data_IF_200344471893
#
_entry.id   IF_200344471893
#
_cell.length_a   1.000
_cell.length_b   1.000
_cell.length_c   1.000
_cell.angle_alpha   90.00
_cell.angle_beta   90.00
_cell.angle_gamma   90.00
#
_symmetry.space_group_name_H-M   'P 1'
#
loop_
_entity.id
_entity.type
_entity.pdbx_description
1 polymer ?
#
# COMPACT_ATOMS: atom_id res chain seq x y z
N UNK A 1 -3.06 15.96 10.45
CA UNK A 1 -4.78 16.59 10.24
C UNK A 1 -4.94 17.31 9.05
N UNK A 2 -5.77 16.58 8.55
CA UNK A 2 -6.08 17.12 6.56
C UNK A 2 -6.10 17.90 6.31
N UNK A 3 -5.63 19.47 5.88
CA UNK A 3 -5.07 20.08 5.69
C UNK A 3 -6.26 20.67 4.38
N UNK A 4 -6.60 20.12 3.04
CA UNK A 4 -6.99 20.33 2.12
C UNK A 4 -8.51 19.85 2.21
N UNK A 5 -9.74 20.38 1.22
CA UNK A 5 -11.33 20.04 1.13
C UNK A 5 -11.31 18.40 0.71
N UNK A 6 -12.18 18.07 1.12
CA UNK A 6 -12.51 17.01 0.36
C UNK A 6 -12.51 16.90 -0.79
N UNK A 7 -13.11 18.15 -1.82
CA UNK A 7 -13.34 17.74 -3.10
C UNK A 7 -11.78 17.71 -3.67
N UNK A 8 -10.90 18.49 -3.13
CA UNK A 8 -9.87 18.79 -3.58
C UNK A 8 -9.18 17.57 -3.45
N UNK A 9 -9.21 16.54 -2.56
CA UNK A 9 -8.57 14.90 -2.01
C UNK A 9 -9.23 14.59 -3.26
N UNK A 10 -10.59 14.55 -3.60
CA UNK A 10 -11.24 13.60 -4.51
C UNK A 10 -10.76 13.74 -6.07
N UNK A 11 -10.36 14.97 -6.32
CA UNK A 11 -9.60 15.64 -7.64
C UNK A 11 -8.38 14.54 -7.91
N UNK A 12 -7.78 15.09 -6.79
CA UNK A 12 -6.34 14.04 -6.69
C UNK A 12 -6.26 12.43 -6.83
N UNK A 13 -7.33 11.94 -5.95
CA UNK A 13 -7.55 10.13 -6.10
C UNK A 13 -8.14 10.34 -8.19
N UNK A 14 -8.78 11.02 -8.38
CA UNK A 14 -9.39 11.14 -9.98
C UNK A 14 -8.01 11.56 -10.69
N UNK A 15 -6.91 12.09 -10.36
CA UNK A 15 -6.03 12.48 -11.50
C UNK A 15 -4.91 11.08 -11.15
N UNK A 16 -4.49 10.88 -10.29
CA UNK A 16 -3.60 10.33 -10.05
C UNK A 16 -3.49 8.10 -9.84
N UNK A 17 -4.77 8.01 -9.16
CA UNK A 17 -5.48 6.54 -9.66
C UNK A 17 -5.84 6.39 -10.78
N UNK A 18 -5.29 5.45 -11.47
CA UNK A 18 -5.18 4.65 -12.79
C UNK A 18 -6.89 4.26 -12.47
N UNK A 19 -7.60 4.19 -13.90
CA UNK A 19 -9.23 3.74 -13.37
C UNK A 19 -9.29 2.41 -13.50
N UNK A 20 -8.46 1.44 -14.04
CA UNK A 20 -8.66 -0.39 -13.39
C UNK A 20 -8.46 -0.36 -11.90
N UNK A 21 -7.22 0.88 -11.23
CA UNK A 21 -6.89 1.01 -9.94
C UNK A 21 -8.26 1.48 -9.32
N UNK A 22 -8.68 2.33 -9.57
CA UNK A 22 -10.11 2.89 -9.29
C UNK A 22 -11.16 1.85 -8.96
N UNK A 23 -11.65 1.47 -9.87
CA UNK A 23 -12.52 0.25 -10.56
C UNK A 23 -12.00 -0.82 -9.46
N UNK A 24 -11.42 -1.52 -8.92
CA UNK A 24 -10.70 -2.47 -8.05
C UNK A 24 -10.68 -1.82 -6.69
N UNK A 25 -10.14 -0.82 -6.18
CA UNK A 25 -9.99 -0.46 -5.39
C UNK A 25 -11.50 -0.29 -4.58
N UNK A 26 -12.69 0.01 -5.46
CA UNK A 26 -14.19 0.57 -5.21
C UNK A 26 -14.96 -0.86 -4.71
N UNK A 27 -14.32 -2.17 -5.83
CA UNK A 27 -14.48 -2.77 -5.57
C UNK A 27 -13.92 -3.69 -4.45
N UNK A 28 -12.92 -3.28 -3.47
CA UNK A 28 -12.47 -3.72 -2.28
C UNK A 28 -13.65 -2.40 -1.34
N UNK A 29 -13.85 -1.46 -1.42
CA UNK A 29 -14.26 -0.64 -0.77
C UNK A 29 -15.83 -1.34 0.04
N UNK A 30 -16.33 -1.97 -1.31
CA UNK A 30 -18.06 -2.07 -1.26
C UNK A 30 -18.24 -3.74 -0.95
N UNK A 31 -16.99 -4.48 -1.11
CA UNK A 31 -17.01 -6.23 -0.97
C UNK A 31 -16.60 -6.50 0.71
N UNK A 32 -15.63 -5.45 1.15
CA UNK A 32 -14.61 -5.91 2.28
C UNK A 32 -15.40 -4.80 3.46
N UNK A 33 -15.41 -5.56 4.79
CA UNK A 33 -15.66 -4.29 5.87
C UNK A 33 -14.24 -3.79 6.30
N UNK A 34 -14.36 -2.53 5.64
CA UNK A 34 -13.15 -1.59 5.67
C UNK A 34 -12.12 -1.44 6.88
N UNK A 35 -13.20 -1.39 8.03
CA UNK A 35 -12.84 -1.82 9.57
C UNK A 35 -11.61 -2.77 10.18
N UNK A 36 -11.69 -3.45 9.48
CA UNK A 36 -10.93 -4.78 9.35
C UNK A 36 -9.77 -4.75 8.42
N UNK A 37 -9.80 -3.77 7.61
CA UNK A 37 -8.59 -3.75 6.49
C UNK A 37 -7.83 -2.77 6.87
N UNK A 38 -6.62 -3.07 6.54
CA UNK A 38 -5.95 -1.53 6.55
C UNK A 38 -4.84 -1.56 4.99
N UNK A 39 -4.91 -0.48 3.86
CA UNK A 39 -3.98 -0.37 2.91
C UNK A 39 -2.38 -0.33 3.25
N UNK A 40 -1.94 -1.01 2.72
CA UNK A 40 -0.40 -1.17 3.18
C UNK A 40 0.48 -0.72 1.04
N UNK A 41 1.72 -0.09 1.82
CA UNK A 41 2.32 -0.47 -0.16
C UNK A 41 2.36 0.42 -0.73
N UNK A 42 1.75 0.77 -2.28
CA UNK A 42 1.33 1.20 -3.55
C UNK A 42 0.14 2.33 -2.97
N UNK A 43 -0.70 2.02 -2.22
CA UNK A 43 -1.69 2.72 -1.63
C UNK A 43 -1.17 3.67 -0.36
N UNK A 44 -0.71 3.30 0.07
CA UNK A 44 -0.68 3.60 1.59
C UNK A 44 0.26 4.77 1.33
N UNK A 45 1.34 4.47 0.14
CA UNK A 45 2.38 5.58 0.20
C UNK A 45 2.28 6.82 -0.99
N UNK A 46 0.91 6.55 -1.87
CA UNK A 46 0.17 7.58 -2.11
C UNK A 46 -0.81 8.68 -1.05
N UNK A 47 -1.18 7.93 -0.08
CA UNK A 47 -2.11 8.39 0.87
C UNK A 47 -1.33 9.93 1.67
N UNK A 48 0.08 8.61 2.30
CA UNK A 48 0.76 9.67 3.02
C UNK A 48 1.44 11.24 2.38
N UNK A 49 1.88 10.63 1.14
CA UNK A 49 2.94 11.78 -0.22
C UNK A 49 2.05 12.50 -0.67
N UNK A 50 0.35 11.81 -1.39
CA UNK A 50 -0.25 12.76 -2.53
C UNK A 50 -0.25 14.59 -2.41
N UNK A 51 -0.24 14.38 -0.92
CA UNK A 51 -0.02 16.35 -1.09
C UNK A 51 1.39 17.14 -1.35
N UNK A 52 2.05 16.58 -1.35
CA UNK A 52 3.61 16.71 -1.56
C UNK A 52 4.14 16.35 -2.87
N UNK A 53 3.53 15.28 -3.29
CA UNK A 53 4.25 14.63 -5.12
C UNK A 53 2.98 14.19 -5.69
N UNK A 54 3.44 14.10 -6.91
CA UNK A 54 2.01 13.59 -7.57
C UNK A 54 3.05 11.93 -7.75
N UNK A 55 1.72 10.85 -6.91
CA UNK A 55 2.11 9.70 -6.64
C UNK A 55 0.91 8.65 -7.43
N UNK A 56 1.65 7.87 -8.48
CA UNK A 56 0.63 6.92 -9.02
C UNK A 56 0.69 6.15 -7.85
N UNK A 57 -1.00 5.13 -8.25
CA UNK A 57 -1.06 4.05 -7.63
C UNK A 57 -1.09 3.08 -8.62
N UNK A 58 -0.11 1.81 -8.56
CA UNK A 58 0.43 0.84 -9.51
C UNK A 58 -0.70 -0.46 -8.91
N UNK A 59 -0.08 -0.78 -7.68
CA UNK A 59 -0.42 -2.06 -6.84
C UNK A 59 -1.06 -1.90 -5.70
N UNK A 60 -1.92 -2.96 -5.73
CA UNK A 60 -2.47 -2.74 -4.34
C UNK A 60 -2.22 -3.90 -3.15
N UNK A 61 -2.05 -3.41 -1.85
CA UNK A 61 -1.64 -4.48 -0.89
C UNK A 61 -2.57 -3.91 0.27
N UNK A 62 -3.02 -5.27 1.08
CA UNK A 62 -4.07 -5.38 1.81
C UNK A 62 -3.27 -5.66 2.80
N UNK A 63 -3.55 -5.53 4.20
CA UNK A 63 -3.09 -5.91 5.74
C UNK A 63 -4.78 -6.50 6.29
N UNK A 64 -4.78 -7.56 6.45
CA UNK A 64 -5.70 -8.20 7.59
C UNK A 64 -5.72 -9.08 8.81
N UNK A 65 -6.48 -9.13 9.32
CA UNK A 65 -6.48 -9.61 10.85
C UNK A 65 -6.37 -11.74 10.80
N UNK A 66 -8.31 -11.80 10.10
CA UNK A 66 -9.02 -12.78 10.25
C UNK A 66 -9.23 -13.48 8.60
N UNK A 67 -8.92 -14.94 8.52
CA UNK A 67 -9.18 -14.97 7.02
C UNK A 67 -10.69 -15.00 6.58
N UNK A 68 -11.52 -15.27 7.80
CA UNK A 68 -12.95 -15.05 7.02
C UNK A 68 -13.54 -13.61 7.36
N UNK A 69 -12.17 -12.47 6.72
CA UNK A 69 -12.59 -11.27 6.70
C UNK A 69 -12.67 -11.09 5.57
N UNK A 70 -11.48 -12.14 4.78
CA UNK A 70 -11.39 -12.00 3.31
C UNK A 70 -12.59 -13.14 2.44
N UNK A 71 -13.73 -13.99 3.42
CA UNK A 71 -14.36 -14.56 1.94
C UNK A 71 -15.65 -13.74 1.75
N UNK A 72 -15.86 -12.64 1.58
CA UNK A 72 -16.59 -12.07 0.47
C UNK A 72 -16.00 -11.31 -0.58
N UNK A 73 -14.90 -12.08 -0.86
CA UNK A 73 -13.73 -11.75 -1.60
C UNK A 73 -13.61 -12.79 -2.76
N UNK A 74 -13.74 -14.30 -1.68
CA UNK A 74 -13.34 -15.61 -2.52
C UNK A 74 -14.65 -15.79 -2.92
N UNK A 75 -15.67 -15.38 -2.64
CA UNK A 75 -17.51 -15.69 -3.68
C UNK A 75 -17.01 -15.19 -4.52
N UNK A 76 -16.02 -13.64 -4.96
CA UNK A 76 -16.32 -13.06 -5.73
C UNK A 76 -15.22 -12.59 -7.10
N UNK A 77 -14.15 -13.65 -6.46
CA UNK A 77 -12.77 -13.44 -7.02
C UNK A 77 -11.91 -14.69 -6.99
N UNK A 78 -11.08 -14.95 -7.83
CA UNK A 78 -10.44 -16.34 -7.45
C UNK A 78 -9.17 -15.62 -6.65
N UNK A 79 -9.58 -16.13 -5.09
CA UNK A 79 -8.74 -15.56 -4.09
C UNK A 79 -7.96 -17.21 -3.86
N UNK A 80 -6.68 -16.79 -4.77
CA UNK A 80 -5.31 -17.89 -4.25
C UNK A 80 -4.49 -17.68 -3.07
N UNK A 81 -4.08 -19.20 -2.42
CA UNK A 81 -3.12 -18.80 -1.21
C UNK A 81 -1.56 -18.88 -1.66
N UNK A 82 -0.61 -18.49 -1.58
CA UNK A 82 0.61 -18.59 -2.10
C UNK A 82 1.80 -18.26 -1.21
N UNK A 83 3.09 -19.17 -1.24
CA UNK A 83 4.06 -18.96 -0.08
C UNK A 83 5.04 -17.76 -0.29
N UNK A 84 4.99 -16.96 0.64
CA UNK A 84 5.39 -15.62 0.29
C UNK A 84 7.36 -15.93 0.54
N UNK A 85 8.30 -15.46 -0.45
CA UNK A 85 9.50 -15.51 -0.02
C UNK A 85 10.15 -14.24 -0.77
N UNK A 86 9.25 -13.41 -0.59
CA UNK A 86 9.69 -12.24 -0.89
C UNK A 86 10.03 -10.87 0.67
N UNK A 87 9.44 -11.25 1.56
CA UNK A 87 9.61 -10.55 2.71
C UNK A 87 10.22 -11.22 3.87
N UNK A 88 11.75 -11.38 3.95
CA UNK A 88 12.06 -11.94 4.92
C UNK A 88 12.14 -12.28 6.21
N UNK A 89 11.00 -11.34 6.82
CA UNK A 89 10.66 -11.55 8.13
C UNK A 89 9.56 -12.66 8.14
N UNK A 90 9.96 -13.73 9.11
CA UNK A 90 8.98 -14.74 9.69
C UNK A 90 7.94 -14.54 10.08
N UNK A 91 7.64 -13.30 10.31
CA UNK A 91 6.10 -13.04 9.93
C UNK A 91 5.52 -13.16 9.01
N UNK A 92 5.58 -12.99 7.90
CA UNK A 92 4.85 -13.25 6.40
C UNK A 92 5.09 -13.78 5.48
N UNK A 93 4.63 -15.72 6.00
CA UNK A 93 4.86 -16.45 5.27
C UNK A 93 3.98 -17.03 4.07
N UNK A 94 2.67 -15.99 3.85
CA UNK A 94 1.75 -16.06 3.19
C UNK A 94 0.94 -14.86 2.72
N UNK A 95 0.92 -14.98 1.30
CA UNK A 95 -0.08 -13.76 0.84
C UNK A 95 -1.38 -14.35 0.33
N UNK A 96 -2.59 -14.53 0.46
CA UNK A 96 -3.56 -14.21 -0.76
C UNK A 96 -3.63 -13.32 -1.49
N UNK A 97 -3.83 -13.66 -2.63
CA UNK A 97 -3.86 -13.30 -4.19
C UNK A 97 -5.06 -12.87 -4.68
N UNK A 98 -6.01 -12.10 -5.14
CA UNK A 98 -6.94 -12.02 -6.04
C UNK A 98 -6.57 -11.43 -7.51
N UNK A 99 -7.17 -11.77 -8.22
CA UNK A 99 -6.78 -11.06 -9.66
C UNK A 99 -8.00 -10.40 -10.34
N UNK A 100 -8.56 -9.26 -10.75
CA UNK A 100 -9.45 -8.51 -10.52
C UNK A 100 -9.22 -7.78 -12.24
N UNK A 101 -10.12 -8.07 -13.12
CA UNK A 101 -10.21 -7.99 -14.91
C UNK A 101 -11.22 -6.38 -14.71
N UNK A 102 -10.45 -5.59 -15.21
CA UNK A 102 -10.87 -4.17 -15.68
C UNK A 102 -10.77 -4.20 -17.11
N UNK A 103 -11.70 -3.59 -18.06
CA UNK A 103 -11.34 -3.45 -19.28
C UNK A 103 -10.30 -4.37 -20.31
N UNK A 104 -10.04 -5.84 -19.88
CA UNK A 104 -9.43 -6.60 -20.50
C UNK A 104 -7.69 -6.22 -19.51
N UNK A 105 -7.60 -5.76 -18.41
CA UNK A 105 -6.43 -5.04 -17.98
C UNK A 105 -6.64 -6.37 -16.65
N UNK A 106 -5.27 -6.80 -15.98
CA UNK A 106 -5.73 -7.58 -14.64
C UNK A 106 -5.15 -6.52 -13.90
N UNK A 107 -5.79 -6.45 -12.40
CA UNK A 107 -5.33 -5.81 -11.23
C UNK A 107 -4.76 -6.77 -10.56
N UNK A 108 -3.85 -6.77 -9.95
CA UNK A 108 -3.35 -7.43 -8.84
C UNK A 108 -3.42 -6.96 -7.36
N UNK A 109 -4.35 -8.09 -6.27
CA UNK A 109 -4.40 -7.58 -5.35
C UNK A 109 -3.69 -8.55 -4.18
N UNK A 110 -2.67 -7.93 -3.47
CA UNK A 110 -2.09 -8.69 -2.42
C UNK A 110 -2.51 -8.96 -1.42
N UNK A 111 -2.88 -9.29 -0.16
CA UNK A 111 -3.40 -9.71 0.79
C UNK A 111 -2.80 -10.22 1.92
N UNK A 112 -2.19 -9.45 2.81
CA UNK A 112 -1.55 -10.04 3.86
C UNK A 112 -1.79 -10.58 5.25
N UNK A 113 -1.69 -11.38 5.87
CA UNK A 113 -2.12 -11.53 7.15
C UNK A 113 -1.02 -11.17 8.32
N UNK A 114 -1.79 -9.85 9.04
CA UNK A 114 -1.05 -9.42 10.21
C UNK A 114 -1.92 -8.72 11.16
N UNK A 115 -1.13 -9.01 12.21
CA UNK A 115 -1.67 -8.27 13.80
C UNK A 115 -1.12 -6.89 13.54
N UNK A 116 -2.51 -6.03 13.78
CA UNK A 116 -2.54 -4.43 13.45
C UNK A 116 -1.76 -3.74 14.59
N UNK A 117 -2.07 -4.66 15.77
CA UNK A 117 -1.36 -3.92 17.59
C UNK A 117 0.09 -3.35 17.16
N UNK A 118 1.18 -4.00 16.41
CA UNK A 118 2.04 -3.78 16.38
C UNK A 118 2.44 -2.31 15.02
N UNK A 119 1.14 -2.41 14.31
CA UNK A 119 1.47 -1.28 13.17
C UNK A 119 1.05 -0.12 13.20
N UNK A 120 1.61 0.85 13.19
CA UNK A 120 0.96 2.49 13.30
C UNK A 120 0.13 2.52 12.36
N UNK A 121 -1.54 2.41 12.37
CA UNK A 121 -2.48 2.65 11.38
C UNK A 121 -2.73 4.48 11.39
N UNK A 122 -3.49 4.61 10.40
CA UNK A 122 -3.75 6.60 10.16
C UNK A 122 -5.25 5.97 9.41
N UNK A 123 -6.07 7.24 9.50
CA UNK A 123 -7.00 7.38 8.28
C UNK A 123 -7.25 8.29 7.36
N UNK A 124 -7.37 8.19 6.68
CA UNK A 124 -7.33 9.25 5.37
C UNK A 124 -8.53 8.37 4.41
N UNK A 125 -8.99 10.03 3.73
CA UNK A 125 -9.86 10.03 2.63
C UNK A 125 -9.03 9.33 1.41
N UNK A 126 -10.34 7.83 0.90
CA UNK A 126 -9.46 7.37 -0.76
C UNK A 126 -11.13 6.83 -1.49
N UNK A 127 -11.31 7.68 -2.43
CA UNK A 127 -12.01 7.48 -3.62
C UNK A 127 -13.82 8.28 -2.25
N UNK A 128 -13.11 9.06 -1.95
CA UNK A 128 -14.54 9.77 -1.27
C UNK A 128 -14.88 8.96 0.21
N UNK A 129 -14.20 7.69 0.28
CA UNK A 129 -14.49 6.98 0.95
C UNK A 129 -12.94 6.82 2.82
N UNK A 130 -13.67 6.89 4.13
CA UNK A 130 -12.59 7.07 4.98
C UNK A 130 -12.22 5.42 5.22
N UNK A 131 -10.55 5.35 4.74
CA UNK A 131 -9.92 3.84 5.01
C UNK A 131 -8.53 3.98 6.03
N UNK A 132 -8.49 2.94 6.47
CA UNK A 132 -7.10 2.86 7.21
C UNK A 132 -6.00 2.53 6.35
N UNK A 133 -4.99 2.96 6.76
CA UNK A 133 -3.67 2.62 5.64
C UNK A 133 -2.22 3.00 7.10
N UNK A 134 -1.53 2.47 6.43
CA UNK A 134 0.02 2.24 7.03
C UNK A 134 0.42 3.85 6.93
N UNK A 135 0.61 4.19 8.66
CA UNK A 135 1.34 5.89 9.12
C UNK A 135 2.80 6.13 8.39
N UNK A 136 2.71 7.78 8.29
CA UNK A 136 3.53 7.93 7.17
C UNK A 136 5.32 7.53 7.94
N UNK A 137 5.77 7.16 9.28
CA UNK A 137 6.19 6.80 9.64
C UNK A 137 6.39 5.21 9.66
N UNK A 138 5.55 4.65 9.44
CA UNK A 138 5.35 3.00 9.15
C UNK A 138 5.90 3.01 7.81
N UNK A 139 5.65 3.36 6.80
CA UNK A 139 5.98 3.45 5.20
C UNK A 139 7.35 3.87 5.12
N UNK A 140 7.49 5.41 5.88
CA UNK A 140 9.38 5.62 5.66
C UNK A 140 10.37 4.53 6.01
N UNK A 141 9.94 3.79 7.96
CA UNK A 141 10.67 3.08 8.16
C UNK A 141 10.35 1.77 7.58
N UNK A 142 9.59 1.20 6.55
CA UNK A 142 9.87 0.67 5.69
C UNK A 142 10.47 0.84 4.84
N UNK A 143 10.31 1.15 4.42
CA UNK A 143 10.93 1.62 2.53
C UNK A 143 12.64 1.93 3.18
N UNK A 144 13.07 2.68 4.33
CA UNK A 144 14.69 2.54 4.84
C UNK A 144 14.96 1.30 5.33
N UNK A 145 14.38 0.69 5.59
CA UNK A 145 14.75 -0.83 5.88
C UNK A 145 14.59 -1.85 4.83
N UNK A 146 13.94 -1.38 4.26
CA UNK A 146 13.91 -2.23 2.67
C UNK A 146 15.74 -2.45 1.90
N UNK A 147 16.12 -1.22 1.98
CA UNK A 147 17.08 -0.79 1.68
C UNK A 147 18.56 -2.06 1.95
N UNK A 148 18.95 -1.96 3.08
CA UNK A 148 19.84 -2.76 3.37
C UNK A 148 19.76 -4.11 3.05
N UNK A 149 18.31 -4.59 3.17
CA UNK A 149 18.08 -6.27 2.92
C UNK A 149 18.21 -6.35 1.25
N UNK A 150 17.77 -5.61 0.57
CA UNK A 150 17.81 -5.65 -0.72
C UNK A 150 19.41 -5.57 -1.46
N UNK A 151 20.15 -4.42 -0.67
CA UNK A 151 21.82 -4.55 -0.73
C UNK A 151 22.51 -5.74 0.17
N UNK A 152 21.71 -6.63 0.59
CA UNK A 152 22.79 -7.75 1.46
C UNK A 152 23.43 -8.48 0.63
N UNK A 153 24.71 -9.21 1.04
CA UNK A 153 25.39 -10.11 0.09
C UNK A 153 24.94 -11.35 0.27
N UNK A 154 23.64 -11.93 1.16
CA UNK A 154 22.89 -12.87 1.34
C UNK A 154 21.80 -13.50 0.20
N UNK A 155 21.50 -12.20 -0.44
CA UNK A 155 20.63 -12.21 -1.50
C UNK A 155 20.99 -12.72 -2.42
N UNK A 156 22.25 -12.90 -3.16
CA UNK A 156 23.21 -13.44 -4.34
C UNK A 156 22.73 -12.99 -5.33
N UNK A 157 22.69 -13.62 -6.06
CA UNK A 157 22.61 -13.05 -7.53
C UNK A 157 21.16 -12.54 -8.00
N UNK A 158 20.17 -12.67 -7.24
CA UNK A 158 18.59 -12.07 -6.93
C UNK A 158 18.37 -10.71 -6.93
N UNK A 159 19.50 -10.09 -6.77
CA UNK A 159 19.66 -8.47 -6.69
C UNK A 159 18.62 -7.99 -7.63
N UNK A 160 17.28 -7.75 -7.25
CA UNK A 160 16.27 -7.35 -7.86
C UNK A 160 16.85 -5.60 -7.69
N UNK A 161 17.26 -5.22 -8.50
CA UNK A 161 17.62 -3.79 -8.95
C UNK A 161 16.20 -2.61 -8.77
N UNK A 162 15.31 -3.44 -9.68
CA UNK A 162 14.20 -2.57 -9.50
C UNK A 162 13.69 -2.43 -8.76
N UNK A 163 13.49 -3.52 -7.59
CA UNK A 163 13.09 -2.93 -6.24
C UNK A 163 13.74 -2.29 -5.46
N UNK A 164 14.90 -2.27 -5.19
CA UNK A 164 16.08 -1.43 -4.86
C UNK A 164 15.36 -0.43 -5.03
N UNK A 165 15.48 0.55 -6.53
CA UNK A 165 15.69 1.41 -7.14
C UNK A 165 13.93 1.90 -6.48
N UNK A 166 12.59 1.36 -6.58
CA UNK A 166 11.57 1.21 -6.10
C UNK A 166 11.95 2.14 -4.73
N UNK A 167 12.09 1.14 -3.31
CA UNK A 167 12.40 1.37 -2.15
C UNK A 167 13.34 2.50 -2.00
N UNK A 168 14.48 3.02 -2.81
CA UNK A 168 15.53 4.10 -2.74
C UNK A 168 14.88 5.24 -2.91
N UNK A 169 13.79 4.99 -4.11
CA UNK A 169 13.32 6.40 -4.08
C UNK A 169 12.02 6.60 -3.66
N UNK A 170 11.31 5.75 -2.59
CA UNK A 170 10.44 6.15 -1.84
C UNK A 170 10.87 6.80 -0.45
N UNK A 171 12.01 5.85 -0.07
CA UNK A 171 12.57 6.32 0.76
C UNK A 171 13.19 8.07 0.70
N UNK A 172 13.34 8.12 -0.20
CA UNK A 172 14.08 9.85 -0.58
C UNK A 172 13.12 10.68 -0.72
N UNK A 173 11.78 10.20 -1.05
CA UNK A 173 10.53 11.17 -1.00
C UNK A 173 10.07 11.55 0.25
N UNK A 174 9.89 10.02 1.17
CA UNK A 174 9.81 10.21 2.77
C UNK A 174 10.98 11.56 3.62
N UNK A 175 11.87 11.38 3.29
CA UNK A 175 13.15 11.63 3.87
C UNK A 175 13.07 13.02 3.94
N UNK A 176 13.04 13.33 2.30
CA UNK A 176 12.91 14.99 2.19
C UNK A 176 11.99 15.80 2.47
N UNK A 177 10.40 15.09 2.72
CA UNK A 177 9.59 15.64 3.48
C UNK A 177 9.88 15.79 5.27
N UNK A 178 10.64 15.05 5.38
CA UNK A 178 10.76 15.33 7.20
C UNK A 178 11.70 16.42 7.25
N UNK A 179 13.02 16.11 6.36
CA UNK A 179 14.19 17.35 6.21
C UNK A 179 13.37 18.64 6.19
N UNK A 180 12.23 18.77 5.08
CA UNK A 180 11.54 19.77 5.04
C UNK A 180 10.91 20.74 5.88
N UNK A 181 10.31 19.96 6.88
CA UNK A 181 9.44 20.15 8.23
C UNK A 181 10.33 20.20 9.37
N UNK A 182 11.77 19.61 9.53
CA UNK A 182 12.97 20.32 10.61
C UNK A 182 13.38 21.77 10.02
N UNK A 183 13.34 22.17 8.48
CA UNK A 183 13.49 23.07 8.40
C UNK A 183 12.70 24.49 8.33
N UNK A 184 11.32 23.99 9.20
CA UNK A 184 10.22 24.94 8.99
C UNK A 184 9.71 25.29 7.16
N UNK A 185 10.22 24.68 6.17
CA UNK A 185 10.01 24.55 5.30
C UNK A 185 8.81 24.30 4.71
N UNK A 186 7.85 23.42 5.12
CA UNK A 186 6.52 22.82 4.38
C UNK A 186 5.79 23.22 5.58
#
# INVERSE_FOLDING_TARGET
MIKEPIDKILELDHQYIYQEQKETINFVLNTLDISKIAFVGGVADYLNLRQYYQMPVNDLDIIFENEEDLEPIKDQSDLQKFRCSFYQNDKVKEVFVSEYFVNERRVHIDYFKRNFGPIRLTKSPLLGTIVYHASFEEMKKFHNNQIPLLTSKNMGEKYEWKRLYKHSRKASLYNNIEFLKEKNSL
#
